data_IF_846028449694
#
_entry.id   IF_846028449694
#
_cell.length_a   1.000
_cell.length_b   1.000
_cell.length_c   1.000
_cell.angle_alpha   90.00
_cell.angle_beta   90.00
_cell.angle_gamma   90.00
#
_symmetry.space_group_name_H-M   'P 1'
#
loop_
_entity.id
_entity.type
_entity.pdbx_description
1 polymer ?
#
# COMPACT_ATOMS: atom_id res chain seq x y z
N UNK A 1 -11.59 3.34 -12.49
CA UNK A 1 -12.11 2.14 -13.51
C UNK A 1 -11.19 1.19 -12.86
N UNK A 2 -10.25 1.18 -11.78
CA UNK A 2 -9.31 0.35 -11.09
C UNK A 2 -8.45 0.04 -12.20
N UNK A 3 -7.60 0.35 -13.52
CA UNK A 3 -6.45 0.13 -14.70
C UNK A 3 -5.75 0.81 -14.37
N UNK A 4 -5.74 2.40 -13.42
CA UNK A 4 -4.82 3.08 -13.40
C UNK A 4 -4.82 3.40 -11.82
N UNK A 5 -3.34 3.29 -11.77
CA UNK A 5 -2.89 4.30 -10.18
C UNK A 5 -2.08 5.20 -10.49
N UNK A 6 -2.48 6.04 -9.50
CA UNK A 6 -1.38 7.37 -9.27
C UNK A 6 -0.76 7.12 -7.91
N UNK A 7 0.31 7.71 -8.34
CA UNK A 7 1.60 8.42 -6.85
C UNK A 7 0.64 9.49 -6.77
N UNK A 8 1.01 10.01 -5.49
CA UNK A 8 0.86 11.24 -4.57
C UNK A 8 1.49 11.65 -3.96
N UNK A 9 2.98 12.14 -4.41
CA UNK A 9 3.77 12.30 -3.28
C UNK A 9 4.16 13.74 -2.36
N UNK A 10 2.94 13.69 -2.06
CA UNK A 10 2.53 15.08 -1.41
C UNK A 10 2.24 14.86 0.52
N UNK A 11 2.85 15.82 1.26
CA UNK A 11 2.23 15.78 2.08
C UNK A 11 3.02 15.32 3.44
N UNK A 12 3.02 15.29 4.68
CA UNK A 12 4.11 15.92 5.54
C UNK A 12 3.86 14.34 6.28
N UNK A 13 5.17 13.67 7.51
CA UNK A 13 4.60 12.89 8.38
C UNK A 13 4.05 13.67 9.60
N UNK A 14 4.17 14.85 9.62
CA UNK A 14 3.27 15.63 11.02
C UNK A 14 1.71 15.28 11.19
N UNK A 15 1.34 15.11 9.67
CA UNK A 15 0.09 14.93 9.50
C UNK A 15 -0.99 13.92 10.14
N UNK A 16 0.22 12.53 10.10
CA UNK A 16 -0.25 11.47 11.45
C UNK A 16 -0.03 11.71 12.35
N UNK A 17 0.50 12.49 13.21
CA UNK A 17 0.56 12.72 14.72
C UNK A 17 -0.33 13.59 14.90
N UNK A 18 -1.38 14.35 14.39
CA UNK A 18 -2.45 14.91 14.63
C UNK A 18 -4.02 14.51 14.34
N UNK A 19 -4.19 14.79 15.25
CA UNK A 19 -6.18 13.91 15.49
C UNK A 19 -6.75 14.46 14.55
N UNK A 20 -7.39 14.33 13.79
CA UNK A 20 -8.83 14.46 12.99
C UNK A 20 -8.40 14.91 11.42
N UNK A 21 -6.82 14.79 11.26
CA UNK A 21 -6.41 15.07 9.74
C UNK A 21 -7.04 13.63 8.84
N UNK A 22 -7.21 12.68 9.63
CA UNK A 22 -7.81 11.77 8.57
C UNK A 22 -9.36 12.03 7.95
N UNK A 23 -10.41 12.04 9.32
CA UNK A 23 -11.58 12.69 8.92
C UNK A 23 -11.53 13.76 8.10
N UNK A 24 -10.61 15.01 8.26
CA UNK A 24 -10.98 16.09 7.53
C UNK A 24 -10.39 15.47 6.14
N UNK A 25 -9.55 14.74 5.64
CA UNK A 25 -9.41 14.26 4.26
C UNK A 25 -10.55 14.08 4.03
N UNK A 26 -11.68 13.12 4.82
CA UNK A 26 -12.73 12.66 3.89
C UNK A 26 -13.95 13.67 3.72
N UNK A 27 -13.40 14.94 4.42
CA UNK A 27 -14.92 15.83 3.83
C UNK A 27 -13.81 16.22 2.75
N UNK A 28 -13.03 17.14 2.60
CA UNK A 28 -12.36 17.41 1.40
C UNK A 28 -12.38 16.21 0.24
N UNK A 29 -12.40 15.51 -0.12
CA UNK A 29 -12.56 14.14 -0.85
C UNK A 29 -13.93 14.52 -1.18
N UNK A 30 -15.12 14.38 -0.59
CA UNK A 30 -16.26 14.59 -0.96
C UNK A 30 -16.68 16.24 -1.24
N UNK A 31 -16.33 17.22 -0.90
CA UNK A 31 -15.86 18.46 -1.29
C UNK A 31 -15.59 18.59 -2.81
N UNK A 32 -14.49 17.74 -3.16
CA UNK A 32 -13.48 17.54 -4.14
C UNK A 32 -14.78 17.18 -5.38
N UNK A 33 -15.42 15.86 -4.40
CA UNK A 33 -16.27 15.11 -5.65
C UNK A 33 -17.46 15.45 -6.10
N UNK A 34 -17.97 16.51 -5.16
CA UNK A 34 -18.89 17.14 -5.44
C UNK A 34 -18.81 18.30 -6.61
N UNK A 35 -17.69 18.38 -7.04
CA UNK A 35 -17.38 19.36 -8.39
C UNK A 35 -16.58 18.54 -9.33
N UNK A 36 -16.78 17.09 -9.38
CA UNK A 36 -15.83 16.24 -10.22
C UNK A 36 -17.37 16.04 -11.49
N UNK A 37 -18.18 16.30 -10.82
CA UNK A 37 -19.58 15.97 -12.28
C UNK A 37 -19.70 16.61 -13.52
N UNK A 38 -19.01 18.08 -13.18
CA UNK A 38 -18.87 18.79 -14.21
C UNK A 38 -17.99 18.47 -15.68
N UNK A 39 -16.63 18.02 -14.41
CA UNK A 39 -15.60 17.82 -15.10
C UNK A 39 -15.00 16.60 -15.54
N UNK A 40 -15.92 15.12 -15.20
CA UNK A 40 -16.34 14.21 -15.49
C UNK A 40 -16.10 13.17 -16.87
N UNK A 41 -16.18 14.69 -17.74
CA UNK A 41 -15.76 13.93 -19.34
C UNK A 41 -14.19 14.54 -20.10
N UNK A 42 -13.30 15.48 -18.75
CA UNK A 42 -12.21 15.50 -19.04
C UNK A 42 -11.05 14.82 -18.56
N UNK A 43 -11.51 14.14 -17.22
CA UNK A 43 -10.67 13.46 -16.16
C UNK A 43 -11.40 12.28 -15.87
N UNK A 44 -10.68 11.68 -16.10
CA UNK A 44 -11.30 10.22 -14.46
C UNK A 44 -10.82 10.29 -12.96
N UNK A 45 -12.04 9.57 -12.58
CA UNK A 45 -12.56 9.72 -11.48
C UNK A 45 -11.34 10.01 -10.22
N UNK A 46 -10.25 9.08 -10.80
CA UNK A 46 -9.05 8.50 -10.16
C UNK A 46 -8.02 9.88 -10.54
N UNK A 47 -7.63 10.47 -11.78
CA UNK A 47 -6.95 11.81 -11.81
C UNK A 47 -7.64 12.39 -10.83
N UNK A 48 -9.34 12.76 -10.86
CA UNK A 48 -9.39 13.80 -10.00
C UNK A 48 -9.22 13.89 -8.46
N UNK A 49 -9.51 12.31 -8.47
CA UNK A 49 -9.17 12.37 -6.58
C UNK A 49 -7.77 11.97 -6.57
N UNK A 50 -6.53 11.99 -7.45
CA UNK A 50 -5.65 12.22 -7.19
C UNK A 50 -4.84 13.91 -6.65
N UNK A 51 -5.70 14.72 -7.69
CA UNK A 51 -5.51 16.34 -7.66
C UNK A 51 -6.65 16.73 -6.25
N UNK A 52 -7.13 16.06 -5.40
CA UNK A 52 -7.84 16.24 -4.06
C UNK A 52 -6.61 15.90 -3.02
N UNK A 53 -5.74 14.65 -3.63
CA UNK A 53 -4.72 13.85 -2.32
C UNK A 53 -3.68 15.11 -2.80
N UNK A 54 -3.01 15.53 -3.60
CA UNK A 54 -2.17 16.59 -3.65
C UNK A 54 -2.58 17.80 -3.18
N UNK A 55 -3.67 18.13 -3.30
CA UNK A 55 -4.26 19.71 -2.47
C UNK A 55 -4.23 19.77 -1.22
N UNK A 56 -4.98 18.33 -0.52
CA UNK A 56 -4.49 18.30 1.11
C UNK A 56 -3.02 17.90 1.08
N UNK A 57 -2.42 17.40 0.70
CA UNK A 57 -0.87 17.22 0.80
C UNK A 57 -0.18 18.46 0.94
N UNK A 58 -0.38 19.17 -0.49
CA UNK A 58 0.37 20.07 -0.29
C UNK A 58 -0.42 21.51 0.68
N UNK A 59 -1.41 21.50 1.11
CA UNK A 59 -1.45 21.90 2.28
C UNK A 59 -1.04 21.27 3.83
N UNK A 60 -0.86 20.45 3.88
CA UNK A 60 0.15 20.00 4.75
C UNK A 60 1.66 20.23 4.81
N UNK A 61 2.01 20.20 3.49
CA UNK A 61 3.92 20.50 3.51
C UNK A 61 3.56 22.84 3.97
N UNK A 62 2.74 23.09 3.22
CA UNK A 62 2.37 24.98 3.63
C UNK A 62 2.29 24.78 4.85
N UNK A 63 2.05 24.07 5.68
CA UNK A 63 1.29 24.43 7.11
C UNK A 63 2.91 24.39 8.05
N UNK A 64 3.42 23.09 7.85
CA UNK A 64 4.81 22.66 8.30
C UNK A 64 5.82 24.29 7.91
N UNK A 65 6.16 24.60 6.90
CA UNK A 65 7.03 25.81 6.57
C UNK A 65 6.47 27.15 7.75
N UNK A 66 5.09 27.08 7.83
CA UNK A 66 4.62 28.06 8.76
C UNK A 66 4.81 27.59 10.35
N UNK A 67 4.36 26.74 10.56
CA UNK A 67 4.48 25.94 11.95
C UNK A 67 5.22 25.17 12.62
N UNK A 68 6.58 24.73 12.22
CA UNK A 68 7.46 23.84 12.21
C UNK A 68 6.50 22.34 12.63
N UNK A 69 7.18 21.52 13.40
CA UNK A 69 6.08 20.04 13.88
C UNK A 69 6.10 20.04 14.99
N UNK A 70 5.17 21.20 15.21
CA UNK A 70 4.58 21.28 16.71
C UNK A 70 3.14 20.80 16.06
N UNK A 71 2.73 19.72 16.61
CA UNK A 71 1.50 19.55 16.45
C UNK A 71 0.34 20.32 16.89
N UNK A 72 0.02 21.41 17.49
CA UNK A 72 -1.05 22.29 17.82
C UNK A 72 -0.71 23.59 17.15
N UNK A 73 0.16 24.29 16.75
CA UNK A 73 0.71 25.23 15.91
C UNK A 73 -0.05 24.73 14.13
N UNK A 74 0.92 23.29 14.03
CA UNK A 74 0.39 22.61 12.61
C UNK A 74 -0.73 22.34 11.93
N UNK A 75 -1.77 22.14 13.65
CA UNK A 75 -3.49 21.89 13.31
C UNK A 75 -4.13 23.40 12.65
N UNK A 76 -3.86 24.41 13.15
CA UNK A 76 -4.24 26.04 12.79
C UNK A 76 -3.53 26.19 11.77
N UNK A 77 -2.19 25.89 11.58
CA UNK A 77 -1.88 26.81 9.75
C UNK A 77 -2.11 25.72 8.92
N UNK A 78 -2.55 24.35 9.27
CA UNK A 78 -3.34 23.41 8.36
C UNK A 78 -4.40 24.02 7.73
N UNK A 79 -5.34 24.32 8.79
CA UNK A 79 -6.25 24.90 8.45
C UNK A 79 -6.22 26.20 7.22
N UNK A 80 -5.62 26.94 7.65
CA UNK A 80 -5.44 28.57 7.00
C UNK A 80 -4.62 28.39 5.68
N UNK A 81 -3.63 27.14 6.00
CA UNK A 81 -3.67 26.77 4.37
C UNK A 81 -4.35 26.07 3.32
N UNK A 82 -5.12 25.11 4.01
CA UNK A 82 -6.33 24.87 3.19
C UNK A 82 -7.14 25.62 2.30
N UNK A 83 -7.64 26.99 3.43
CA UNK A 83 -7.99 27.88 3.12
C UNK A 83 -7.56 28.33 2.20
N UNK A 84 -6.05 28.54 1.70
CA UNK A 84 -5.16 30.01 1.03
C UNK A 84 -4.54 29.61 -0.01
N UNK A 85 -4.55 27.67 -0.29
CA UNK A 85 -3.85 27.23 -1.44
C UNK A 85 -4.90 27.23 -2.41
N UNK A 86 -3.89 28.06 -3.68
CA UNK A 86 -4.90 28.35 -4.82
C UNK A 86 -4.11 27.06 -6.11
N UNK A 87 -4.74 27.74 -7.24
CA UNK A 87 -4.90 27.15 -8.19
C UNK A 87 -3.46 26.92 -8.82
N UNK A 88 -2.75 28.06 -8.88
CA UNK A 88 -1.25 28.54 -9.38
C UNK A 88 -0.41 27.23 -8.54
N UNK A 89 -0.73 27.38 -6.85
CA UNK A 89 0.24 26.23 -6.06
C UNK A 89 0.32 25.05 -6.59
N UNK A 90 -1.12 24.62 -6.96
CA UNK A 90 -1.33 23.13 -7.35
C UNK A 90 -0.74 23.00 -8.30
N UNK A 91 -0.81 23.46 -9.59
CA UNK A 91 -0.13 23.55 -10.51
C UNK A 91 1.38 23.68 -10.76
N UNK A 92 1.67 24.29 -10.32
CA UNK A 92 3.51 24.47 -10.16
C UNK A 92 4.66 23.33 -9.30
N UNK A 93 3.48 23.21 -8.25
CA UNK A 93 4.30 22.16 -7.30
C UNK A 93 3.45 20.52 -7.41
N UNK A 94 2.38 20.57 -8.64
CA UNK A 94 2.00 18.58 -8.97
C UNK A 94 3.34 17.87 -9.43
N UNK A 95 3.53 17.00 -8.30
CA UNK A 95 4.25 15.64 -8.22
C UNK A 95 3.34 14.66 -9.01
N UNK A 96 1.95 14.76 -8.87
CA UNK A 96 1.06 13.42 -9.21
C UNK A 96 1.65 12.61 -10.85
N UNK A 97 2.35 10.96 -10.73
CA UNK A 97 2.14 10.65 -11.94
C UNK A 97 1.78 9.19 -11.88
N UNK A 98 0.94 8.74 -13.46
CA UNK A 98 0.48 7.71 -13.24
C UNK A 98 1.88 6.81 -12.79
N UNK A 99 1.53 5.40 -12.07
CA UNK A 99 2.17 4.60 -12.16
C UNK A 99 1.43 3.43 -12.67
N UNK A 100 2.61 2.38 -13.18
CA UNK A 100 2.36 1.08 -14.19
C UNK A 100 2.30 0.25 -12.72
N UNK A 101 1.41 -0.47 -12.46
CA UNK A 101 1.26 -1.68 -11.51
C UNK A 101 1.07 -2.73 -12.64
N UNK A 102 2.67 -3.65 -12.45
CA UNK A 102 2.76 -4.60 -12.98
C UNK A 102 1.23 -5.94 -12.71
N UNK A 103 0.74 -6.61 -14.37
CA UNK A 103 -0.49 -7.40 -13.86
C UNK A 103 -0.48 -8.37 -13.31
N UNK A 104 0.91 -8.81 -12.98
CA UNK A 104 0.63 -9.55 -11.55
C UNK A 104 0.68 -8.94 -10.30
N UNK A 105 0.54 -7.77 -10.32
CA UNK A 105 -0.19 -7.01 -8.81
C UNK A 105 -0.95 -6.37 -8.83
N UNK A 106 -1.77 -6.53 -9.35
CA UNK A 106 -3.53 -6.12 -9.82
C UNK A 106 -4.24 -6.92 -8.28
N UNK A 107 -4.28 -8.13 -8.11
CA UNK A 107 -5.19 -8.56 -7.19
C UNK A 107 -3.90 -8.93 -6.21
N UNK A 108 -3.50 -8.27 -5.42
CA UNK A 108 -2.55 -8.52 -3.95
C UNK A 108 -3.68 -9.30 -2.96
N UNK A 109 -3.24 -10.41 -2.37
CA UNK A 109 -3.58 -11.26 -1.24
C UNK A 109 -3.06 -11.46 -0.22
N UNK A 110 -2.86 -11.08 0.95
CA UNK A 110 -2.04 -11.67 2.08
C UNK A 110 -2.40 -12.06 3.15
N UNK A 111 -2.44 -13.27 3.44
CA UNK A 111 -2.84 -14.12 4.55
C UNK A 111 -1.82 -15.01 5.06
N UNK A 112 -1.88 -15.36 6.64
CA UNK A 112 -1.14 -16.36 7.06
C UNK A 112 -2.39 -17.28 8.37
N UNK A 113 -1.85 -18.03 9.29
CA UNK A 113 -2.61 -19.35 10.40
C UNK A 113 -2.85 -18.37 10.68
N UNK A 114 -2.56 -16.88 11.32
CA UNK A 114 -3.42 -15.91 12.37
C UNK A 114 -4.20 -15.93 11.96
N UNK A 115 -4.84 -15.57 10.58
CA UNK A 115 -6.11 -14.82 9.96
C UNK A 115 -7.04 -16.08 9.48
N UNK A 116 -6.77 -17.48 10.04
CA UNK A 116 -7.64 -18.70 10.11
C UNK A 116 -7.75 -19.34 11.48
N UNK A 117 -7.91 -19.06 12.40
CA UNK A 117 -7.65 -19.23 13.60
C UNK A 117 -6.47 -20.51 13.82
N UNK A 118 -4.91 -20.33 13.72
CA UNK A 118 -4.47 -21.11 13.12
C UNK A 118 -4.60 -22.30 12.87
N UNK A 119 -5.31 -22.73 11.73
CA UNK A 119 -5.90 -23.98 11.28
C UNK A 119 -4.87 -23.91 9.51
N UNK A 120 -3.87 -24.41 9.37
CA UNK A 120 -3.37 -25.01 8.13
C UNK A 120 -4.34 -24.97 7.02
N UNK A 121 -5.09 -26.43 7.30
CA UNK A 121 -6.23 -26.89 5.84
C UNK A 121 -7.12 -25.58 5.86
N UNK A 122 -7.04 -24.76 6.36
CA UNK A 122 -8.21 -23.52 6.36
C UNK A 122 -7.51 -22.79 5.21
N UNK A 123 -6.13 -22.28 5.89
CA UNK A 123 -5.43 -21.44 4.68
C UNK A 123 -5.35 -21.84 3.53
N UNK A 124 -4.84 -23.36 3.50
CA UNK A 124 -4.40 -23.82 2.13
C UNK A 124 -6.04 -23.71 1.59
N UNK A 125 -7.25 -23.90 1.52
CA UNK A 125 -8.14 -23.96 1.35
C UNK A 125 -8.74 -22.64 0.29
N UNK A 126 -8.51 -21.63 1.48
CA UNK A 126 -9.03 -20.02 1.35
C UNK A 126 -7.77 -20.06 0.13
N UNK A 127 -6.45 -20.14 0.57
CA UNK A 127 -5.56 -19.50 -0.70
C UNK A 127 -5.99 -20.04 -2.10
N UNK A 128 -6.39 -21.50 -2.15
CA UNK A 128 -6.77 -22.22 -3.18
C UNK A 128 -7.72 -21.40 -3.93
N UNK A 129 -8.94 -21.38 -3.53
CA UNK A 129 -10.11 -20.50 -3.74
C UNK A 129 -10.02 -18.85 -4.03
N UNK A 130 -8.80 -18.61 -3.59
CA UNK A 130 -8.69 -17.01 -3.82
C UNK A 130 -7.55 -16.98 -5.41
N UNK A 131 -6.99 -18.54 -5.47
CA UNK A 131 -5.92 -18.40 -6.72
C UNK A 131 -7.28 -18.44 -8.41
N UNK A 132 -8.55 -19.44 -7.72
CA UNK A 132 -8.98 -19.72 -8.40
C UNK A 132 -9.83 -18.71 -8.77
N UNK A 133 -10.74 -17.62 -7.90
CA UNK A 133 -11.00 -16.43 -8.35
C UNK A 133 -10.09 -15.05 -8.66
N UNK A 134 -9.01 -15.17 -9.13
CA UNK A 134 -8.22 -14.60 -9.83
C UNK A 134 -7.41 -13.66 -9.39
N UNK A 135 -7.10 -13.96 -7.69
CA UNK A 135 -5.51 -13.61 -7.21
C UNK A 135 -4.31 -13.51 -8.17
N UNK A 136 -3.50 -12.52 -8.35
CA UNK A 136 -3.12 -12.47 -9.26
C UNK A 136 -1.30 -12.24 -8.24
N UNK A 137 -1.37 -12.17 -6.89
CA UNK A 137 0.06 -12.26 -6.02
C UNK A 137 -0.64 -12.40 -4.64
N UNK A 138 -0.39 -13.62 -4.14
CA UNK A 138 -0.13 -14.07 -2.63
C UNK A 138 0.69 -13.39 -1.64
N UNK A 139 1.16 -13.33 -0.65
CA UNK A 139 1.71 -12.91 -0.19
C UNK A 139 1.49 -13.80 1.51
N UNK A 140 2.44 -14.84 1.78
CA UNK A 140 2.79 -15.50 2.64
C UNK A 140 2.89 -15.07 3.94
N UNK A 141 2.41 -14.06 4.89
CA UNK A 141 2.42 -13.57 5.84
C UNK A 141 2.58 -14.11 7.44
N UNK A 142 3.36 -15.25 7.94
CA UNK A 142 2.84 -15.99 9.12
C UNK A 142 3.99 -15.45 10.28
N UNK A 143 2.78 -14.52 10.89
CA UNK A 143 3.64 -13.48 12.23
C UNK A 143 2.78 -13.07 12.91
N UNK A 144 3.30 -13.25 14.03
CA UNK A 144 2.05 -13.13 15.53
C UNK A 144 2.02 -14.06 16.66
N UNK A 145 1.54 -14.42 17.26
CA UNK A 145 1.41 -15.10 18.23
C UNK A 145 0.76 -16.82 18.34
N UNK A 146 1.68 -17.90 18.07
CA UNK A 146 0.51 -19.01 17.79
C UNK A 146 1.33 -19.27 16.46
N UNK A 147 2.00 -18.35 15.94
CA UNK A 147 2.40 -18.54 14.39
C UNK A 147 2.97 -19.82 14.08
N UNK A 148 2.56 -20.46 12.90
CA UNK A 148 3.96 -21.93 12.66
C UNK A 148 5.30 -21.01 12.61
N UNK A 149 6.21 -22.12 13.29
CA UNK A 149 7.88 -21.50 13.36
C UNK A 149 8.51 -22.89 12.41
N UNK A 150 9.94 -23.25 11.95
CA UNK A 150 10.55 -23.93 11.73
C UNK A 150 10.17 -25.11 10.03
N UNK A 151 9.95 -26.48 10.68
CA UNK A 151 10.01 -27.30 10.00
C UNK A 151 7.98 -27.25 9.27
N UNK A 152 7.38 -26.98 9.97
CA UNK A 152 6.13 -26.70 9.93
C UNK A 152 5.34 -25.92 9.21
N UNK A 153 6.04 -24.24 9.59
CA UNK A 153 6.50 -23.10 8.86
C UNK A 153 7.09 -23.24 7.34
N UNK A 154 7.74 -24.20 7.15
CA UNK A 154 8.42 -24.83 5.64
C UNK A 154 7.46 -25.44 4.69
N UNK A 155 7.02 -26.55 5.59
CA UNK A 155 5.90 -27.28 4.91
C UNK A 155 4.85 -26.87 4.38
N UNK A 156 4.15 -26.26 5.17
CA UNK A 156 3.20 -24.67 5.16
C UNK A 156 3.21 -24.05 3.71
N UNK A 157 4.90 -23.71 3.80
CA UNK A 157 5.51 -22.80 2.72
C UNK A 157 5.22 -22.96 1.24
N UNK A 158 5.74 -24.65 1.63
CA UNK A 158 5.69 -25.36 -0.30
C UNK A 158 4.80 -25.99 -0.94
N UNK A 159 3.39 -26.22 0.03
CA UNK A 159 2.25 -26.33 0.10
C UNK A 159 1.80 -25.10 -0.76
N UNK A 160 1.81 -23.73 0.13
CA UNK A 160 1.10 -23.10 -0.76
C UNK A 160 2.02 -22.37 -1.79
N UNK A 161 3.13 -22.76 -1.90
CA UNK A 161 3.81 -22.35 -3.84
C UNK A 161 3.60 -23.22 -4.54
N UNK A 162 2.99 -24.45 -3.93
CA UNK A 162 2.48 -25.24 -5.18
C UNK A 162 1.11 -24.97 -5.42
N UNK A 163 0.51 -24.31 -4.85
CA UNK A 163 -1.06 -23.70 -5.26
C UNK A 163 -1.09 -22.99 -5.86
N UNK A 164 -0.16 -21.60 -5.70
CA UNK A 164 0.02 -20.77 -6.41
C UNK A 164 0.57 -20.87 -7.78
N UNK A 165 1.46 -21.76 -8.00
CA UNK A 165 2.48 -22.10 -9.37
C UNK A 165 1.06 -23.02 -10.27
N UNK A 166 0.69 -23.92 -9.24
CA UNK A 166 -0.87 -24.29 -10.15
C UNK A 166 -1.87 -23.56 -11.29
N UNK A 167 -2.19 -22.18 -10.47
CA UNK A 167 -2.60 -21.00 -11.10
C UNK A 167 -1.81 -19.64 -11.79
N UNK A 168 -1.05 -20.24 -11.42
CA UNK A 168 0.45 -18.89 -12.16
C UNK A 168 -0.27 -18.19 -11.66
N UNK A 169 -0.22 -17.86 -10.03
CA UNK A 169 -0.10 -16.46 -8.85
C UNK A 169 1.26 -16.51 -8.82
N UNK A 170 1.86 -15.17 -8.59
CA UNK A 170 2.90 -14.93 -7.50
C UNK A 170 2.67 -15.13 -6.03
N UNK A 171 4.20 -15.82 -5.89
CA UNK A 171 4.46 -16.23 -4.47
C UNK A 171 4.91 -15.53 -3.73
N UNK A 172 4.86 -14.68 -2.55
CA UNK A 172 5.51 -13.60 -1.66
C UNK A 172 5.51 -14.32 -0.69
N UNK A 173 6.83 -14.62 -0.22
CA UNK A 173 7.43 -14.53 1.45
C UNK A 173 7.63 -13.09 2.30
N UNK A 174 6.75 -12.52 3.30
CA UNK A 174 6.86 -11.45 4.03
C UNK A 174 8.21 -12.08 5.08
N UNK A 175 9.34 -10.70 4.93
CA UNK A 175 10.40 -11.00 6.10
C UNK A 175 11.06 -11.68 6.24
N UNK A 176 10.56 -13.43 5.85
CA UNK A 176 11.96 -14.36 5.99
C UNK A 176 12.73 -14.49 4.79
N UNK A 177 13.51 -14.10 4.44
CA UNK A 177 14.44 -13.99 3.57
C UNK A 177 14.81 -15.62 3.14
N UNK A 178 15.46 -16.44 4.30
CA UNK A 178 15.70 -17.70 4.29
C UNK A 178 14.46 -18.75 3.76
N UNK A 179 13.29 -18.14 4.39
CA UNK A 179 12.61 -19.35 3.74
C UNK A 179 11.98 -18.66 2.39
N UNK A 180 12.18 -17.91 2.01
CA UNK A 180 11.82 -17.48 0.25
C UNK A 180 13.06 -18.18 -0.42
N UNK A 181 14.46 -18.00 -0.25
CA UNK A 181 15.15 -18.61 -0.99
C UNK A 181 15.04 -20.42 -0.80
N UNK A 182 14.85 -20.76 0.11
CA UNK A 182 14.72 -22.42 0.46
C UNK A 182 12.75 -22.59 -0.23
N UNK A 183 12.19 -22.17 -0.52
CA UNK A 183 10.65 -22.43 -1.12
C UNK A 183 10.88 -22.03 -2.69
N UNK A 184 11.79 -21.00 -3.10
CA UNK A 184 12.14 -20.90 -4.45
C UNK A 184 10.64 -19.98 -4.70
N UNK A 185 10.68 -18.73 -3.37
CA UNK A 185 9.48 -17.53 -4.11
C UNK A 185 9.67 -16.62 -4.91
N UNK A 186 8.86 -16.30 -5.59
CA UNK A 186 8.89 -15.53 -6.67
C UNK A 186 9.30 -14.00 -6.21
N UNK A 187 8.84 -13.49 -4.88
CA UNK A 187 9.57 -12.51 -4.18
C UNK A 187 9.62 -12.52 -2.69
N UNK A 188 10.06 -11.35 -2.47
CA UNK A 188 10.21 -11.28 -0.96
C UNK A 188 9.70 -9.69 -0.76
N UNK A 189 8.92 -9.58 0.41
CA UNK A 189 8.43 -8.51 1.12
C UNK A 189 9.13 -8.02 2.49
N UNK A 190 9.33 -6.60 3.09
CA UNK A 190 10.22 -6.33 3.54
C UNK A 190 9.84 -5.07 4.27
N UNK A 191 9.45 -4.91 5.31
CA UNK A 191 8.50 -3.16 6.08
C UNK A 191 9.99 -2.34 6.20
N UNK A 192 9.63 -1.21 6.85
CA UNK A 192 11.10 -0.64 7.11
C UNK A 192 11.26 -0.61 8.37
N UNK A 193 11.12 -1.73 9.12
CA UNK A 193 11.49 -1.81 10.08
C UNK A 193 12.37 -3.57 10.42
N UNK A 194 12.19 -4.07 9.04
CA UNK A 194 12.69 -4.69 8.73
C UNK A 194 14.14 -5.07 8.03
N UNK A 195 14.83 -6.11 7.50
CA UNK A 195 16.05 -6.21 6.60
C UNK A 195 15.73 -5.26 5.83
N UNK A 196 17.09 -4.31 5.46
CA UNK A 196 17.16 -3.38 4.57
C UNK A 196 17.33 -3.73 3.16
N UNK A 197 16.23 -3.22 2.45
CA UNK A 197 16.03 -3.51 0.68
C UNK A 197 17.16 -4.01 -0.09
N UNK A 198 18.48 -3.41 0.23
CA UNK A 198 19.83 -3.43 -0.17
C UNK A 198 20.48 -4.93 0.03
N UNK A 199 20.40 -5.38 1.56
CA UNK A 199 20.59 -6.27 2.00
C UNK A 199 19.94 -7.51 1.80
N UNK A 200 18.77 -7.28 1.52
CA UNK A 200 17.75 -8.57 0.90
C UNK A 200 18.05 -8.81 -0.59
N UNK A 201 18.40 -7.31 -1.29
CA UNK A 201 18.85 -7.77 -2.72
C UNK A 201 20.42 -8.17 -2.94
N UNK A 202 20.91 -8.38 -2.17
CA UNK A 202 22.35 -8.59 -2.25
C UNK A 202 22.18 -10.53 -2.01
N UNK A 203 21.34 -10.65 -1.02
CA UNK A 203 20.18 -12.20 -0.61
C UNK A 203 19.92 -12.91 -1.57
N UNK A 204 19.13 -12.23 -2.00
CA UNK A 204 18.56 -13.25 -3.53
C UNK A 204 18.86 -12.68 -4.79
N UNK A 205 19.69 -11.78 -4.87
CA UNK A 205 19.86 -11.62 -6.38
C UNK A 205 19.55 -10.81 -7.29
N UNK A 206 18.84 -10.83 -8.70
CA UNK A 206 18.10 -10.46 -9.38
C UNK A 206 16.81 -11.38 -10.21
N UNK A 207 17.37 -12.61 -9.14
CA UNK A 207 15.76 -13.69 -9.80
C UNK A 207 14.50 -13.93 -8.63
N UNK A 208 14.58 -13.07 -7.70
CA UNK A 208 13.53 -12.39 -6.51
C UNK A 208 13.37 -11.57 -6.62
#
# INVERSE_FOLDING_TARGET
DGTRVFAVPHGHPIMTAVTGTGCLLGAVLAAFFSAYYPCKNRLSIGEFLAYALAYYGLAGESAVQVSGVQPGSFSVAFMDSLYTLNDAVLISENRIRPVVVPDQLQVYFISGTQDVELNENRLLSIVEDACRGGVTCFQFREKGVGTLVGQQKLELAQQLKQICAKYNVLYIINDDVDLALVVNADGVHVGQEDMRLEAVRNLVGHKV
#
